data_IF_659254390933
#
_entry.id   IF_659254390933
#
_cell.length_a   1.000
_cell.length_b   1.000
_cell.length_c   1.000
_cell.angle_alpha   90.00
_cell.angle_beta   90.00
_cell.angle_gamma   90.00
#
_symmetry.space_group_name_H-M   'P 1'
#
loop_
_entity.id
_entity.type
_entity.pdbx_description
1 polymer ?
#
# COMPACT_ATOMS: atom_id res chain seq x y z
N UNK A 1 4.85 -10.24 -68.39
CA UNK A 1 5.54 -10.53 -67.05
C UNK A 1 4.28 -9.24 -66.59
N UNK A 2 3.28 -9.87 -66.28
CA UNK A 2 2.41 -9.14 -64.96
C UNK A 2 1.38 -10.03 -64.73
N UNK A 3 1.69 -10.52 -63.16
CA UNK A 3 0.74 -11.56 -62.69
C UNK A 3 -0.35 -10.24 -62.26
N UNK A 4 -1.32 -11.00 -61.86
CA UNK A 4 -2.62 -10.07 -61.25
C UNK A 4 -3.34 -11.21 -60.56
N UNK A 5 -3.49 -11.10 -59.44
CA UNK A 5 -4.56 -11.84 -58.22
C UNK A 5 -5.23 -13.13 -58.51
N UNK A 6 -5.07 -13.67 -57.26
CA UNK A 6 -6.40 -14.63 -56.86
C UNK A 6 -6.32 -14.27 -55.15
N UNK A 7 -7.49 -13.62 -54.75
CA UNK A 7 -7.89 -13.75 -53.95
C UNK A 7 -8.46 -14.94 -53.64
N UNK A 8 -8.58 -15.53 -52.03
CA UNK A 8 -9.52 -16.81 -51.84
C UNK A 8 -9.97 -16.46 -50.43
N UNK A 9 -11.50 -16.56 -50.37
CA UNK A 9 -12.50 -16.97 -49.99
C UNK A 9 -12.17 -16.99 -48.37
N UNK A 10 -12.93 -16.12 -47.51
CA UNK A 10 -13.72 -16.39 -46.47
C UNK A 10 -13.87 -17.90 -45.36
N UNK A 11 -12.90 -18.28 -44.78
CA UNK A 11 -13.41 -20.01 -43.85
C UNK A 11 -14.05 -19.09 -42.54
N UNK A 12 -15.38 -19.59 -42.59
CA UNK A 12 -16.10 -19.42 -41.30
C UNK A 12 -15.64 -20.30 -40.29
N UNK A 13 -14.95 -20.22 -39.07
CA UNK A 13 -14.47 -21.04 -37.94
C UNK A 13 -15.71 -20.92 -37.16
N UNK A 14 -16.95 -21.55 -37.15
CA UNK A 14 -17.55 -21.70 -36.21
C UNK A 14 -17.00 -22.31 -35.09
N UNK A 15 -16.16 -21.42 -34.15
CA UNK A 15 -15.91 -22.11 -32.70
C UNK A 15 -17.01 -22.01 -31.90
N UNK A 16 -17.74 -22.86 -31.78
CA UNK A 16 -18.55 -23.24 -30.44
C UNK A 16 -17.65 -23.53 -29.14
N UNK A 17 -17.68 -22.94 -27.65
CA UNK A 17 -17.78 -23.73 -26.37
C UNK A 17 -17.47 -23.19 -25.52
N UNK A 18 -18.42 -22.93 -24.20
CA UNK A 18 -18.34 -22.99 -22.89
C UNK A 18 -17.86 -21.77 -22.27
N UNK A 19 -18.57 -21.13 -21.78
CA UNK A 19 -18.51 -19.98 -20.93
C UNK A 19 -17.54 -20.07 -20.10
N UNK A 20 -16.78 -19.27 -19.53
CA UNK A 20 -16.40 -19.07 -18.54
C UNK A 20 -17.53 -17.94 -17.76
N UNK A 21 -18.08 -18.41 -17.33
CA UNK A 21 -18.85 -18.38 -15.99
C UNK A 21 -18.36 -18.10 -14.57
N UNK A 22 -17.00 -16.97 -14.86
CA UNK A 22 -16.59 -17.06 -13.46
C UNK A 22 -17.69 -15.56 -12.97
N UNK A 23 -17.81 -15.96 -12.11
CA UNK A 23 -18.65 -15.06 -11.22
C UNK A 23 -17.25 -15.08 -10.36
N UNK A 24 -17.09 -13.44 -10.76
CA UNK A 24 -16.32 -12.81 -9.80
C UNK A 24 -17.10 -12.07 -8.82
N UNK A 25 -16.81 -13.01 -7.63
CA UNK A 25 -17.21 -12.81 -6.57
C UNK A 25 -16.52 -11.40 -5.86
N UNK A 26 -16.42 -10.42 -5.92
CA UNK A 26 -15.95 -9.22 -6.05
C UNK A 26 -15.89 -9.45 -4.24
N UNK A 27 -14.54 -9.40 -4.27
CA UNK A 27 -13.59 -9.84 -3.09
C UNK A 27 -14.10 -8.17 -2.46
N UNK A 28 -14.65 -8.44 -1.44
CA UNK A 28 -14.99 -6.51 -1.05
C UNK A 28 -13.70 -5.88 -0.91
N UNK A 29 -13.85 -4.60 -1.23
CA UNK A 29 -12.49 -3.90 -1.51
C UNK A 29 -12.01 -4.30 -0.04
N UNK A 30 -10.51 -4.69 -0.21
CA UNK A 30 -9.95 -4.65 1.21
C UNK A 30 -9.78 -3.72 2.04
N UNK A 31 -10.24 -3.26 2.61
CA UNK A 31 -10.97 -2.09 3.73
C UNK A 31 -10.37 -2.47 5.13
N UNK A 32 -9.42 -1.69 5.80
CA UNK A 32 -8.99 -1.68 7.16
C UNK A 32 -10.86 -1.03 7.54
N UNK A 33 -10.77 -1.33 8.88
CA UNK A 33 -11.53 -0.54 10.28
C UNK A 33 -10.67 0.92 10.51
N UNK A 34 -11.72 1.74 10.23
CA UNK A 34 -11.35 2.90 10.95
C UNK A 34 -10.18 3.10 11.45
N UNK A 35 -10.68 2.35 12.69
CA UNK A 35 -9.59 2.40 14.29
C UNK A 35 -7.92 1.73 13.51
N UNK A 36 -8.04 0.69 12.50
CA UNK A 36 -6.91 0.21 11.66
C UNK A 36 -6.45 1.67 11.05
N UNK A 37 -7.27 2.45 10.22
CA UNK A 37 -6.74 3.22 9.56
C UNK A 37 -6.23 4.53 10.29
N UNK A 38 -6.61 5.55 11.77
CA UNK A 38 -6.32 5.99 12.10
C UNK A 38 -5.19 5.49 12.82
N UNK A 39 -4.68 4.57 13.28
CA UNK A 39 -3.76 4.22 13.98
C UNK A 39 -2.39 4.18 13.29
N UNK A 40 -2.32 3.58 11.83
CA UNK A 40 -1.80 3.58 10.78
C UNK A 40 -1.24 4.75 10.54
N UNK A 41 -2.35 6.21 10.29
CA UNK A 41 -2.24 6.98 10.20
C UNK A 41 -1.14 7.86 11.00
N UNK A 42 -1.50 7.55 12.71
CA UNK A 42 -0.72 8.00 13.41
C UNK A 42 0.68 8.25 13.47
N UNK A 43 0.95 6.50 13.34
CA UNK A 43 2.53 6.53 12.93
C UNK A 43 3.07 6.74 12.11
N UNK A 44 2.34 7.14 10.64
CA UNK A 44 2.82 7.78 10.19
C UNK A 44 3.30 9.41 10.16
N UNK A 45 2.44 9.88 10.67
CA UNK A 45 2.57 11.63 11.84
C UNK A 45 3.98 11.54 12.25
N UNK A 46 3.94 10.06 13.20
CA UNK A 46 5.06 10.56 14.32
C UNK A 46 6.36 9.80 13.18
N UNK A 47 6.69 9.52 12.45
CA UNK A 47 7.62 8.60 11.49
C UNK A 47 8.42 10.04 10.58
N UNK A 48 7.50 10.74 10.08
CA UNK A 48 7.49 12.01 9.71
C UNK A 48 8.35 12.78 10.18
N UNK A 49 7.80 13.48 11.62
CA UNK A 49 8.55 13.92 12.64
C UNK A 49 9.81 13.48 12.90
N UNK A 50 10.01 12.21 13.15
CA UNK A 50 11.38 11.33 13.28
C UNK A 50 11.93 11.80 12.02
N UNK A 51 11.75 11.87 10.75
CA UNK A 51 12.36 11.91 9.58
C UNK A 51 13.28 13.09 9.61
N UNK A 52 12.32 14.11 10.23
CA UNK A 52 12.85 15.32 9.95
C UNK A 52 13.71 15.76 10.88
N UNK A 53 13.80 15.03 12.31
CA UNK A 53 14.88 15.07 13.27
C UNK A 53 16.20 14.15 13.05
N UNK A 54 15.70 12.82 11.71
CA UNK A 54 17.23 12.40 11.61
C UNK A 54 17.30 11.39 12.64
N UNK A 55 15.71 11.26 12.91
CA UNK A 55 15.64 9.42 13.40
C UNK A 55 15.68 8.62 12.97
N UNK A 56 15.65 7.33 12.86
CA UNK A 56 15.60 6.16 11.79
C UNK A 56 14.38 5.60 12.08
N UNK A 57 13.22 6.17 11.54
CA UNK A 57 11.60 5.80 11.52
C UNK A 57 11.60 4.67 11.02
N UNK A 58 12.59 4.17 9.68
CA UNK A 58 12.00 2.77 9.07
C UNK A 58 12.17 1.42 9.84
N UNK A 59 13.57 1.92 10.65
CA UNK A 59 13.75 0.61 11.52
C UNK A 59 13.17 0.43 12.91
N UNK A 60 12.76 1.90 13.53
CA UNK A 60 11.46 1.36 14.30
C UNK A 60 10.63 1.50 14.17
N UNK A 61 10.08 2.03 13.21
CA UNK A 61 8.73 2.51 13.23
C UNK A 61 7.98 1.68 11.78
N UNK A 62 8.00 1.57 10.60
CA UNK A 62 7.77 1.22 9.38
C UNK A 62 7.42 -0.29 9.18
N UNK A 63 9.14 -0.82 9.51
CA UNK A 63 9.13 -1.96 9.57
C UNK A 63 8.28 -3.04 10.34
N UNK A 64 8.56 -2.99 11.89
CA UNK A 64 7.82 -3.52 12.92
C UNK A 64 6.29 -3.29 12.90
N UNK A 65 5.65 -2.09 12.12
CA UNK A 65 4.26 -2.02 12.33
C UNK A 65 4.19 -2.81 10.76
N UNK A 66 4.43 -3.13 9.64
CA UNK A 66 4.43 -3.96 8.70
C UNK A 66 4.30 -5.70 9.23
N UNK A 67 5.89 -5.96 10.16
CA UNK A 67 6.07 -6.94 10.26
C UNK A 67 4.70 -7.47 11.28
N UNK A 68 4.14 -6.52 12.51
CA UNK A 68 3.11 -6.80 12.79
C UNK A 68 2.07 -7.17 12.25
N UNK A 69 1.12 -6.23 11.25
CA UNK A 69 -0.11 -6.66 10.50
C UNK A 69 0.21 -7.77 9.60
N UNK A 70 1.39 -8.52 9.20
CA UNK A 70 1.69 -9.69 8.60
C UNK A 70 1.47 -11.03 9.32
N UNK A 71 1.74 -10.57 10.71
CA UNK A 71 1.86 -11.56 11.63
C UNK A 71 0.23 -12.00 12.04
N UNK A 72 -0.74 -10.74 11.91
CA UNK A 72 -1.76 -10.93 11.66
C UNK A 72 -2.88 -11.09 11.02
N UNK A 73 -2.11 -11.88 10.02
CA UNK A 73 -2.84 -12.54 8.18
C UNK A 73 -3.02 -11.60 7.60
N UNK A 74 -3.16 -10.14 8.07
CA UNK A 74 -3.23 -9.22 6.57
C UNK A 74 -3.11 -9.65 4.85
N UNK A 75 -3.74 -9.47 4.60
CA UNK A 75 -3.82 -9.55 3.22
C UNK A 75 -2.48 -8.76 2.41
N UNK A 76 -2.18 -9.30 1.33
CA UNK A 76 -0.94 -8.03 0.66
C UNK A 76 -1.98 -6.52 0.27
N UNK A 77 -3.16 -6.62 -0.09
CA UNK A 77 -3.99 -5.66 -0.47
C UNK A 77 -4.38 -5.03 0.65
N UNK A 78 -4.56 -5.66 1.73
CA UNK A 78 -4.50 -4.78 3.27
C UNK A 78 -3.20 -4.22 3.87
N UNK A 79 -1.59 -4.91 3.12
CA UNK A 79 -0.49 -4.75 3.45
C UNK A 79 -0.41 -3.51 2.67
N UNK A 80 -0.80 -3.40 1.51
CA UNK A 80 -0.32 -2.19 0.41
C UNK A 80 -1.03 -0.70 0.83
N UNK A 81 -2.89 -1.36 1.26
CA UNK A 81 -3.20 -0.07 1.84
C UNK A 81 -3.02 0.43 3.41
N UNK A 82 -1.80 -0.75 4.33
CA UNK A 82 -1.42 0.25 5.31
C UNK A 82 -0.40 1.05 5.29
N UNK A 83 0.55 -0.07 4.09
CA UNK A 83 1.98 0.74 3.85
C UNK A 83 1.66 2.36 3.00
N UNK A 84 0.26 2.18 1.93
CA UNK A 84 -0.07 4.04 1.40
C UNK A 84 -0.44 4.69 2.69
N UNK A 85 -1.53 4.43 3.55
CA UNK A 85 -1.51 5.27 4.42
C UNK A 85 -0.71 5.71 5.56
N UNK A 86 0.73 4.86 6.03
CA UNK A 86 1.40 5.70 6.33
C UNK A 86 2.25 6.17 5.86
N UNK A 87 2.54 6.14 4.65
CA UNK A 87 3.34 6.83 3.92
C UNK A 87 2.41 8.70 3.10
N UNK A 88 1.14 8.48 2.99
CA UNK A 88 0.42 9.33 2.81
C UNK A 88 0.57 10.31 4.72
N UNK A 89 0.05 9.86 5.80
CA UNK A 89 0.35 10.64 6.45
C UNK A 89 1.89 10.67 6.53
N UNK A 90 2.69 10.46 6.19
CA UNK A 90 4.31 10.92 6.55
C UNK A 90 4.71 11.84 5.54
N UNK A 91 3.89 12.17 4.58
CA UNK A 91 4.00 12.94 3.32
C UNK A 91 3.47 14.01 3.54
N UNK A 92 1.83 13.90 4.14
CA UNK A 92 1.49 15.29 4.25
C UNK A 92 1.93 15.95 5.53
N UNK A 93 2.69 15.48 6.97
CA UNK A 93 2.97 15.99 7.66
C UNK A 93 4.68 16.98 7.62
N UNK A 94 4.22 17.65 6.28
CA UNK A 94 5.38 18.57 6.06
C UNK A 94 6.19 19.47 7.26
N UNK A 95 7.46 19.48 7.15
CA UNK A 95 8.23 20.28 7.96
C UNK A 95 8.04 20.81 9.27
N UNK A 96 8.03 19.89 10.60
CA UNK A 96 8.19 20.28 11.52
C UNK A 96 9.60 21.54 11.73
N UNK A 97 9.37 22.85 12.26
CA UNK A 97 10.31 23.86 12.70
C UNK A 97 11.97 22.51 13.07
N UNK A 98 12.75 23.46 13.49
CA UNK A 98 13.98 22.77 14.05
C UNK A 98 13.68 21.91 14.98
N UNK A 99 14.06 20.44 14.66
CA UNK A 99 13.89 19.92 16.08
C UNK A 99 14.67 19.91 17.36
N UNK A 100 13.86 20.52 18.15
CA UNK A 100 14.30 20.83 19.92
C UNK A 100 14.94 19.03 20.60
N UNK A 101 15.54 19.00 21.65
CA UNK A 101 16.33 18.07 22.26
C UNK A 101 15.18 17.57 22.75
N UNK A 102 13.82 18.20 22.90
CA UNK A 102 12.56 17.89 23.84
C UNK A 102 11.50 17.01 22.97
N UNK A 103 11.96 17.53 21.59
CA UNK A 103 11.31 16.58 20.49
C UNK A 103 11.67 15.62 19.99
N UNK A 104 12.54 15.82 20.25
CA UNK A 104 13.82 14.20 19.96
C UNK A 104 13.40 13.17 21.00
N UNK A 105 13.63 13.74 22.33
CA UNK A 105 13.35 12.77 23.26
C UNK A 105 11.62 11.77 23.11
N UNK A 106 10.83 13.05 23.17
CA UNK A 106 9.48 12.44 23.24
C UNK A 106 9.61 11.44 21.89
N UNK A 107 9.94 11.49 20.64
CA UNK A 107 9.70 10.85 19.57
C UNK A 107 10.87 9.71 19.61
N UNK A 108 11.92 9.50 20.29
CA UNK A 108 12.45 8.48 20.61
C UNK A 108 11.26 7.34 21.24
N UNK A 109 10.82 8.04 22.33
CA UNK A 109 9.27 6.86 23.53
C UNK A 109 8.66 6.77 22.60
N UNK A 110 8.02 7.45 21.72
CA UNK A 110 6.87 7.06 20.58
C UNK A 110 6.92 6.58 19.47
N UNK A 111 8.66 6.65 18.78
CA UNK A 111 8.68 6.20 17.29
C UNK A 111 8.43 4.23 17.11
N UNK A 112 9.05 4.01 18.48
CA UNK A 112 9.03 2.88 17.83
C UNK A 112 7.36 2.19 18.10
N UNK A 113 7.24 1.40 17.15
CA UNK A 113 5.82 0.63 16.84
C UNK A 113 5.54 0.01 18.15
N UNK A 114 4.46 -0.01 18.49
CA UNK A 114 4.12 -0.91 19.45
C UNK A 114 2.62 -1.63 18.93
N UNK A 115 2.86 -2.72 18.72
CA UNK A 115 1.78 -3.80 18.15
C UNK A 115 0.60 -4.07 18.76
#
# INVERSE_FOLDING_TARGET
MRGFVRAHSFGAVLGLLVGFGASFKEAGAAELSKSEEARVWKQGEISAMAEACGLDWQALSFQPMMAYWRRLGKSQKELALIAGYHGAAQGYTGKAGPCTDEMRRKLETQLPFKG
#
